data_IF_835586251478
#
_entry.id   IF_835586251478
#
_cell.length_a   1.000
_cell.length_b   1.000
_cell.length_c   1.000
_cell.angle_alpha   90.00
_cell.angle_beta   90.00
_cell.angle_gamma   90.00
#
_symmetry.space_group_name_H-M   'P 1'
#
loop_
_entity.id
_entity.type
_entity.pdbx_description
1 polymer ?
#
# COMPACT_ATOMS: atom_id res chain seq x y z
N UNK A 1 -30.94 -28.47 -41.04
CA UNK A 1 -30.28 -28.35 -40.38
C UNK A 1 -29.49 -27.24 -39.74
N UNK A 2 -29.91 -27.83 -38.33
CA UNK A 2 -29.75 -26.90 -37.44
C UNK A 2 -28.17 -26.44 -37.00
N UNK A 3 -27.86 -25.15 -36.47
CA UNK A 3 -26.08 -25.08 -36.97
C UNK A 3 -25.29 -25.40 -36.04
N UNK A 4 -24.60 -26.07 -35.55
CA UNK A 4 -23.61 -26.91 -34.50
C UNK A 4 -22.76 -26.33 -33.53
N UNK A 5 -23.17 -25.06 -34.26
CA UNK A 5 -22.22 -24.16 -33.24
C UNK A 5 -23.73 -22.64 -33.25
N UNK A 6 -24.02 -23.16 -32.21
CA UNK A 6 -25.11 -21.48 -31.93
C UNK A 6 -24.91 -20.92 -30.86
N UNK A 7 -24.15 -19.79 -30.96
CA UNK A 7 -24.00 -18.87 -29.42
C UNK A 7 -25.40 -18.01 -29.32
N UNK A 8 -25.78 -17.86 -28.28
CA UNK A 8 -27.27 -17.25 -27.97
C UNK A 8 -26.55 -16.01 -28.05
N UNK A 9 -26.74 -15.00 -29.43
CA UNK A 9 -26.49 -14.25 -29.70
C UNK A 9 -27.02 -12.76 -28.77
N UNK A 10 -28.03 -13.76 -29.27
CA UNK A 10 -29.36 -12.21 -28.00
C UNK A 10 -28.57 -11.91 -26.78
N UNK A 11 -28.34 -13.11 -26.04
CA UNK A 11 -27.63 -12.99 -24.18
C UNK A 11 -26.32 -11.83 -24.32
N UNK A 12 -25.51 -12.29 -25.66
CA UNK A 12 -24.46 -11.83 -25.48
C UNK A 12 -24.47 -10.60 -26.24
N UNK A 13 -25.43 -9.93 -26.75
CA UNK A 13 -25.71 -8.14 -26.91
C UNK A 13 -25.91 -7.51 -25.68
N UNK A 14 -26.82 -8.60 -24.61
CA UNK A 14 -27.10 -7.61 -23.48
C UNK A 14 -26.10 -7.80 -22.31
N UNK A 15 -24.68 -8.55 -22.53
CA UNK A 15 -23.64 -8.51 -21.85
C UNK A 15 -22.57 -7.14 -22.74
N UNK A 16 -22.80 -7.17 -23.55
CA UNK A 16 -21.84 -6.33 -24.38
C UNK A 16 -22.04 -4.62 -24.12
N UNK A 17 -23.81 -4.47 -24.17
CA UNK A 17 -24.16 -2.98 -23.73
C UNK A 17 -23.85 -2.67 -22.62
N UNK A 18 -23.86 -3.85 -21.44
CA UNK A 18 -23.19 -3.80 -20.29
C UNK A 18 -22.17 -3.46 -19.90
N UNK A 19 -20.88 -4.06 -20.38
CA UNK A 19 -19.56 -4.21 -20.93
C UNK A 19 -18.97 -3.71 -22.09
N UNK A 20 -19.03 -1.93 -22.42
CA UNK A 20 -18.99 -1.30 -23.66
C UNK A 20 -17.30 -1.50 -24.20
N UNK A 21 -17.31 -1.65 -25.25
CA UNK A 21 -15.80 -2.18 -25.92
C UNK A 21 -14.87 -2.89 -25.48
N UNK A 22 -15.80 -4.37 -24.99
CA UNK A 22 -15.47 -5.52 -24.88
C UNK A 22 -16.25 -6.73 -25.49
N UNK A 23 -16.08 -6.20 -26.65
CA UNK A 23 -17.11 -7.03 -27.57
C UNK A 23 -16.11 -8.37 -28.10
N UNK A 24 -15.12 -8.02 -28.72
CA UNK A 24 -14.30 -9.09 -29.26
C UNK A 24 -13.60 -10.06 -27.96
N UNK A 25 -13.62 -9.81 -26.65
CA UNK A 25 -13.32 -10.74 -25.32
C UNK A 25 -14.78 -11.42 -24.96
N UNK A 26 -15.43 -10.80 -24.96
CA UNK A 26 -16.77 -11.74 -24.74
C UNK A 26 -16.97 -12.90 -25.85
N UNK A 27 -17.10 -12.31 -26.80
CA UNK A 27 -16.92 -13.04 -27.95
C UNK A 27 -16.11 -14.51 -27.68
N UNK A 28 -14.75 -13.90 -28.01
CA UNK A 28 -13.79 -14.97 -27.85
C UNK A 28 -13.61 -15.67 -26.08
N UNK A 29 -14.01 -15.54 -25.02
CA UNK A 29 -14.40 -16.26 -24.04
C UNK A 29 -15.69 -16.85 -24.56
N UNK A 30 -16.77 -16.37 -24.77
CA UNK A 30 -17.82 -17.40 -24.83
C UNK A 30 -17.84 -18.87 -25.47
N UNK A 31 -16.72 -18.24 -26.67
CA UNK A 31 -16.37 -19.58 -27.81
C UNK A 31 -15.83 -20.60 -26.86
N UNK A 32 -14.77 -20.12 -26.08
CA UNK A 32 -13.95 -21.06 -25.57
C UNK A 32 -14.25 -21.46 -24.11
N UNK A 33 -15.66 -21.29 -23.75
CA UNK A 33 -16.25 -21.64 -22.68
C UNK A 33 -17.33 -22.63 -23.07
N UNK A 34 -17.95 -22.05 -24.03
CA UNK A 34 -19.77 -22.60 -24.18
C UNK A 34 -19.50 -24.09 -24.49
N UNK A 35 -20.12 -25.32 -24.10
CA UNK A 35 -20.24 -26.43 -24.22
C UNK A 35 -19.94 -27.13 -25.42
N UNK A 36 -21.12 -26.58 -26.40
CA UNK A 36 -21.50 -26.73 -28.06
C UNK A 36 -20.32 -26.37 -29.22
N UNK A 37 -19.51 -25.31 -28.29
CA UNK A 37 -18.08 -24.89 -29.11
C UNK A 37 -17.19 -25.31 -29.34
N UNK A 38 -15.62 -24.76 -30.01
CA UNK A 38 -14.81 -25.34 -29.31
C UNK A 38 -13.89 -24.96 -27.90
N UNK A 39 -14.71 -25.56 -27.21
CA UNK A 39 -14.56 -25.30 -25.57
C UNK A 39 -12.38 -25.89 -25.11
N UNK A 40 -12.02 -25.00 -24.44
CA UNK A 40 -10.39 -25.28 -23.79
C UNK A 40 -10.66 -26.20 -23.15
N UNK A 41 -9.24 -26.65 -22.63
CA UNK A 41 -9.53 -27.24 -21.36
C UNK A 41 -8.91 -25.98 -20.16
N UNK A 42 -8.14 -25.15 -20.44
CA UNK A 42 -7.22 -24.76 -20.11
C UNK A 42 -7.26 -23.00 -20.43
N UNK A 43 -7.82 -21.91 -20.07
CA UNK A 43 -7.99 -20.65 -20.53
C UNK A 43 -7.34 -19.81 -19.41
N UNK A 44 -6.74 -18.82 -20.11
CA UNK A 44 -5.66 -17.51 -18.85
C UNK A 44 -6.24 -16.17 -19.89
N UNK A 45 -6.89 -15.47 -18.58
CA UNK A 45 -7.33 -14.36 -18.75
C UNK A 45 -6.57 -13.27 -17.90
N UNK A 46 -5.78 -12.64 -18.91
CA UNK A 46 -4.81 -11.66 -18.34
C UNK A 46 -4.80 -10.53 -19.12
N UNK A 47 -4.37 -9.43 -17.97
CA UNK A 47 -4.56 -7.97 -18.00
C UNK A 47 -4.37 -7.13 -17.58
N UNK A 48 -4.29 -5.56 -17.44
CA UNK A 48 -4.26 -4.74 -16.19
C UNK A 48 -4.84 -4.86 -14.95
N UNK A 49 -4.63 -4.23 -13.45
CA UNK A 49 -5.63 -4.23 -12.52
C UNK A 49 -7.15 -2.98 -13.65
N UNK A 50 -8.57 -3.67 -12.76
CA UNK A 50 -9.56 -2.60 -13.08
C UNK A 50 -10.04 -3.22 -14.46
N UNK A 51 -9.25 -3.66 -15.36
CA UNK A 51 -9.78 -4.16 -16.76
C UNK A 51 -11.70 -4.82 -16.83
N UNK A 52 -11.92 -5.00 -16.08
CA UNK A 52 -13.31 -5.85 -15.86
C UNK A 52 -13.45 -7.07 -15.96
N UNK A 53 -12.18 -7.70 -16.21
CA UNK A 53 -11.97 -9.33 -16.13
C UNK A 53 -13.02 -10.01 -15.47
N UNK A 54 -13.08 -10.21 -13.87
CA UNK A 54 -13.79 -10.82 -12.92
C UNK A 54 -15.21 -10.50 -13.15
N UNK A 55 -15.71 -9.64 -13.38
CA UNK A 55 -16.82 -8.80 -13.89
C UNK A 55 -17.64 -9.35 -15.20
N UNK A 56 -16.65 -9.73 -16.27
CA UNK A 56 -16.96 -10.06 -17.14
C UNK A 56 -17.41 -12.21 -17.06
N UNK A 57 -15.92 -12.65 -16.70
CA UNK A 57 -16.52 -13.67 -16.45
C UNK A 57 -17.38 -14.34 -15.97
N UNK A 58 -17.95 -13.21 -14.30
CA UNK A 58 -19.08 -13.63 -13.58
C UNK A 58 -20.33 -13.40 -14.38
N UNK A 59 -20.21 -12.42 -14.75
CA UNK A 59 -21.72 -11.90 -15.68
C UNK A 59 -21.95 -13.20 -16.55
N UNK A 60 -20.40 -13.58 -17.54
CA UNK A 60 -20.77 -14.25 -18.96
C UNK A 60 -21.53 -15.82 -18.17
N UNK A 61 -20.98 -16.31 -17.47
CA UNK A 61 -20.99 -17.36 -16.63
C UNK A 61 -22.37 -17.60 -15.94
N UNK A 62 -22.58 -16.80 -15.49
CA UNK A 62 -23.77 -16.68 -15.12
C UNK A 62 -25.12 -16.73 -16.77
N UNK A 63 -25.14 -15.97 -17.64
CA UNK A 63 -25.56 -15.45 -18.10
C UNK A 63 -25.82 -16.99 -19.37
N UNK A 64 -24.41 -17.70 -19.57
CA UNK A 64 -24.79 -19.10 -20.15
C UNK A 64 -25.22 -20.28 -19.73
N UNK A 65 -25.10 -20.15 -18.01
CA UNK A 65 -25.59 -21.02 -17.12
C UNK A 65 -27.28 -21.19 -17.22
N UNK A 66 -27.97 -19.63 -17.10
CA UNK A 66 -29.25 -19.52 -17.52
C UNK A 66 -30.21 -19.77 -18.68
N UNK A 67 -29.47 -20.18 -19.75
CA UNK A 67 -29.50 -21.00 -21.10
C UNK A 67 -29.24 -21.70 -20.85
N UNK A 68 -28.72 -22.64 -20.43
CA UNK A 68 -28.36 -24.19 -20.70
C UNK A 68 -27.93 -24.82 -19.48
N UNK A 69 -28.91 -25.00 -18.16
CA UNK A 69 -28.60 -24.94 -17.07
C UNK A 69 -28.40 -26.33 -16.51
N UNK A 70 -28.77 -27.41 -17.80
CA UNK A 70 -27.93 -28.71 -17.54
C UNK A 70 -26.77 -28.61 -18.52
N UNK A 71 -26.49 -27.98 -19.08
CA UNK A 71 -25.39 -28.30 -20.02
C UNK A 71 -23.70 -27.51 -19.24
N UNK A 72 -24.26 -26.52 -18.32
CA UNK A 72 -23.08 -25.75 -18.05
C UNK A 72 -22.98 -24.91 -16.37
N UNK A 73 -22.48 -26.48 -15.78
CA UNK A 73 -22.35 -25.44 -14.21
C UNK A 73 -20.89 -25.19 -14.50
N UNK A 74 -20.84 -24.23 -13.33
CA UNK A 74 -19.90 -23.57 -13.32
C UNK A 74 -19.53 -22.85 -11.14
N UNK A 75 -18.08 -22.77 -10.98
CA UNK A 75 -17.61 -22.72 -9.82
C UNK A 75 -16.46 -21.41 -9.79
N UNK A 76 -16.67 -20.28 -9.23
CA UNK A 76 -15.98 -19.04 -9.32
C UNK A 76 -14.75 -18.98 -7.46
N UNK A 77 -13.40 -19.62 -7.86
CA UNK A 77 -12.83 -19.44 -6.44
C UNK A 77 -12.11 -17.91 -6.61
N UNK A 78 -12.39 -17.18 -5.77
CA UNK A 78 -11.57 -15.81 -5.50
C UNK A 78 -10.33 -16.60 -4.32
N UNK A 79 -9.20 -16.27 -4.91
CA UNK A 79 -7.90 -17.20 -4.62
C UNK A 79 -7.16 -16.06 -3.60
N UNK A 80 -7.63 -14.67 -3.94
CA UNK A 80 -7.21 -13.70 -2.95
C UNK A 80 -7.92 -14.06 -1.62
N UNK A 81 -8.99 -14.02 -1.26
CA UNK A 81 -9.78 -14.93 -0.30
C UNK A 81 -8.73 -16.11 0.74
N UNK A 82 -8.28 -16.74 -0.16
CA UNK A 82 -7.33 -17.94 0.11
C UNK A 82 -5.74 -17.99 0.86
N UNK A 83 -6.13 -17.60 2.09
CA UNK A 83 -4.29 -17.63 2.96
C UNK A 83 -3.98 -18.59 2.44
N UNK A 84 -4.24 -19.68 2.56
CA UNK A 84 -3.24 -21.29 2.54
C UNK A 84 -3.46 -21.91 1.55
N UNK A 85 -2.62 -22.70 0.88
CA UNK A 85 -3.17 -23.84 -0.50
C UNK A 85 -4.59 -24.51 0.36
N UNK A 86 -4.14 -25.31 1.40
CA UNK A 86 -5.48 -25.76 2.24
C UNK A 86 -7.21 -25.47 1.81
N UNK A 87 -6.87 -23.91 2.21
CA UNK A 87 -7.84 -22.94 2.31
C UNK A 87 -8.48 -22.81 0.74
N UNK A 88 -7.57 -22.79 0.07
CA UNK A 88 -8.19 -22.96 -1.98
C UNK A 88 -8.59 -23.87 -2.02
N UNK A 89 -8.07 -25.21 -1.17
CA UNK A 89 -7.97 -26.99 -2.01
C UNK A 89 -9.82 -27.00 -1.28
N UNK A 90 -10.08 -26.85 -0.12
CA UNK A 90 -11.51 -26.89 0.63
C UNK A 90 -12.47 -26.17 0.14
N UNK A 91 -11.99 -25.14 -0.08
CA UNK A 91 -13.05 -23.90 -0.72
C UNK A 91 -13.35 -24.39 -1.93
N UNK A 92 -12.61 -24.53 -2.67
CA UNK A 92 -13.07 -24.91 -4.50
C UNK A 92 -13.72 -26.26 -3.83
N UNK A 93 -13.53 -27.26 -3.45
CA UNK A 93 -14.87 -28.32 -3.37
C UNK A 93 -15.95 -28.25 -2.70
N UNK A 94 -15.88 -27.22 -1.75
CA UNK A 94 -17.20 -26.97 -1.42
C UNK A 94 -18.16 -25.91 -2.54
N UNK A 95 -17.62 -24.62 -2.55
CA UNK A 95 -18.15 -24.02 -4.30
C UNK A 95 -18.23 -25.40 -5.22
N UNK A 96 -17.14 -26.16 -5.61
CA UNK A 96 -17.85 -27.56 -6.69
C UNK A 96 -19.20 -28.34 -6.15
N UNK A 97 -19.75 -28.50 -4.75
CA UNK A 97 -20.12 -29.34 -4.23
C UNK A 97 -21.21 -28.37 -4.31
N UNK A 98 -21.73 -27.07 -3.85
CA UNK A 98 -22.91 -26.17 -3.70
C UNK A 98 -23.19 -26.04 -5.65
N UNK A 99 -22.55 -26.04 -6.27
CA UNK A 99 -23.02 -25.45 -7.51
C UNK A 99 -23.47 -26.78 -8.30
N UNK A 100 -23.21 -27.96 -7.51
CA UNK A 100 -23.75 -29.45 -8.22
C UNK A 100 -25.34 -29.85 -7.44
N UNK A 101 -25.31 -29.01 -6.49
CA UNK A 101 -26.47 -29.35 -5.06
C UNK A 101 -26.11 -30.88 -4.48
N UNK A 102 -24.82 -31.10 -4.41
CA UNK A 102 -24.21 -32.25 -3.66
C UNK A 102 -24.58 -32.05 -2.57
N UNK A 103 -24.68 -32.65 -1.55
CA UNK A 103 -25.17 -32.48 -0.05
C UNK A 103 -23.83 -32.76 0.74
N UNK A 104 -22.98 -33.64 0.10
CA UNK A 104 -21.85 -34.04 0.65
C UNK A 104 -20.72 -33.02 1.30
N UNK A 105 -20.84 -33.49 2.59
CA UNK A 105 -19.62 -32.52 3.36
C UNK A 105 -18.40 -32.29 2.62
N UNK A 106 -18.09 -30.94 2.79
CA UNK A 106 -16.41 -30.71 2.50
C UNK A 106 -15.04 -32.09 3.23
N UNK A 107 -14.91 -33.01 2.47
CA UNK A 107 -14.10 -33.84 2.77
C UNK A 107 -12.45 -33.02 2.52
N UNK A 108 -12.25 -33.26 4.09
CA UNK A 108 -10.77 -32.78 4.48
C UNK A 108 -9.63 -32.64 3.03
N UNK A 109 -9.23 -31.74 2.43
CA UNK A 109 -8.73 -31.66 1.41
C UNK A 109 -6.83 -30.81 1.88
N UNK A 110 -5.74 -31.54 1.92
CA UNK A 110 -4.64 -31.01 2.62
C UNK A 110 -3.93 -30.65 1.32
N UNK A 111 -4.17 -31.39 0.33
CA UNK A 111 -3.20 -32.28 -0.28
C UNK A 111 -3.42 -31.61 -2.09
N UNK A 112 -3.17 -31.42 -2.74
CA UNK A 112 -3.55 -31.51 -4.37
C UNK A 112 -4.12 -32.61 -4.82
N UNK A 113 -3.39 -33.65 -4.65
CA UNK A 113 -3.77 -35.42 -4.65
C UNK A 113 -5.20 -35.48 -4.06
N UNK A 114 -5.35 -34.82 -3.23
CA UNK A 114 -6.86 -35.33 -2.08
C UNK A 114 -7.56 -34.30 -3.11
N UNK A 115 -7.61 -32.70 -3.37
CA UNK A 115 -8.22 -31.94 -4.23
C UNK A 115 -8.66 -32.67 -5.34
N UNK A 116 -7.95 -33.91 -6.47
CA UNK A 116 -8.11 -34.11 -7.51
C UNK A 116 -8.74 -35.50 -7.40
N UNK A 117 -8.69 -36.04 -6.59
CA UNK A 117 -9.38 -37.62 -6.11
C UNK A 117 -10.94 -36.59 -5.96
N UNK A 118 -11.21 -35.28 -4.76
CA UNK A 118 -12.46 -35.53 -4.29
C UNK A 118 -13.44 -34.50 -6.17
N UNK A 119 -12.60 -33.79 -6.83
CA UNK A 119 -12.82 -33.34 -7.46
C UNK A 119 -13.27 -34.43 -8.57
N UNK A 120 -12.73 -35.49 -9.04
CA UNK A 120 -12.86 -36.58 -9.37
C UNK A 120 -14.25 -37.54 -9.22
N UNK A 121 -14.53 -37.32 -7.77
CA UNK A 121 -15.00 -38.42 -7.28
C UNK A 121 -16.93 -37.72 -7.84
N UNK A 122 -16.45 -36.39 -7.96
CA UNK A 122 -18.11 -35.25 -7.87
C UNK A 122 -17.92 -34.80 -9.55
N UNK A 123 -17.12 -35.20 -10.32
CA UNK A 123 -17.65 -34.93 -11.59
C UNK A 123 -17.10 -35.70 -12.57
N UNK A 124 -16.45 -36.99 -12.59
CA UNK A 124 -15.83 -37.86 -13.53
C UNK A 124 -17.03 -39.09 -13.49
N UNK A 125 -18.00 -39.21 -12.15
CA UNK A 125 -18.55 -40.66 -11.59
C UNK A 125 -20.15 -39.61 -11.75
N UNK A 126 -20.70 -38.90 -11.71
CA UNK A 126 -21.73 -38.61 -11.56
C UNK A 126 -22.35 -38.72 -13.18
N UNK A 127 -23.13 -39.51 -12.87
CA UNK A 127 -24.09 -39.98 -14.67
C UNK A 127 -24.57 -38.65 -14.63
N UNK A 128 -23.78 -37.75 -15.70
CA UNK A 128 -23.60 -36.86 -16.14
C UNK A 128 -24.02 -36.98 -18.20
N UNK A 129 -24.82 -36.16 -19.00
CA UNK A 129 -24.75 -36.03 -20.19
C UNK A 129 -23.03 -35.81 -20.64
N UNK A 130 -22.41 -36.32 -21.46
CA UNK A 130 -21.45 -36.29 -22.34
C UNK A 130 -21.07 -34.95 -22.62
N UNK A 131 -22.49 -34.25 -22.84
CA UNK A 131 -22.43 -32.51 -23.63
C UNK A 131 -21.91 -31.84 -22.64
N UNK A 132 -22.73 -32.46 -21.04
CA UNK A 132 -22.15 -31.38 -19.53
C UNK A 132 -21.06 -30.91 -19.38
N UNK A 133 -20.70 -29.85 -18.80
CA UNK A 133 -19.39 -28.69 -18.67
C UNK A 133 -19.54 -28.48 -17.65
N UNK A 134 -17.99 -28.28 -17.18
CA UNK A 134 -18.05 -27.84 -15.59
C UNK A 134 -16.76 -27.24 -15.82
N UNK A 135 -17.01 -25.40 -15.38
CA UNK A 135 -16.12 -24.53 -15.58
C UNK A 135 -15.66 -24.03 -14.13
N UNK A 136 -14.43 -24.21 -13.92
CA UNK A 136 -14.21 -23.69 -12.63
C UNK A 136 -12.86 -22.73 -13.07
N UNK A 137 -13.44 -21.60 -12.02
CA UNK A 137 -12.62 -19.95 -12.33
C UNK A 137 -11.63 -19.91 -11.08
N UNK A 138 -10.28 -20.08 -11.34
CA UNK A 138 -9.25 -19.21 -10.17
C UNK A 138 -9.35 -17.51 -10.38
N UNK A 139 -9.83 -17.07 -9.57
CA UNK A 139 -9.33 -15.19 -9.68
C UNK A 139 -8.17 -14.97 -8.71
N UNK A 140 -7.04 -13.98 -9.30
CA UNK A 140 -6.13 -13.75 -8.40
C UNK A 140 -5.46 -14.89 -7.99
N UNK A 141 -4.86 -16.05 -8.58
CA UNK A 141 -4.51 -16.85 -8.06
C UNK A 141 -2.87 -16.44 -7.54
N UNK A 142 -2.04 -15.97 -8.22
CA UNK A 142 -0.83 -15.12 -7.76
C UNK A 142 -0.82 -14.35 -6.64
N UNK A 143 -1.66 -13.70 -6.05
CA UNK A 143 -1.93 -12.87 -5.23
C UNK A 143 -2.05 -13.63 -3.56
N UNK A 144 -1.91 -15.17 -3.47
CA UNK A 144 -1.96 -15.91 -2.21
C UNK A 144 -0.65 -15.75 -1.90
N UNK A 145 -0.29 -15.41 -0.49
CA UNK A 145 0.91 -14.86 -0.16
C UNK A 145 2.42 -15.99 0.03
N UNK A 146 1.53 -17.13 0.03
CA UNK A 146 2.72 -18.68 0.08
C UNK A 146 2.09 -19.24 -1.08
N UNK A 147 2.02 -19.01 -2.58
CA UNK A 147 1.49 -20.32 -3.16
C UNK A 147 3.03 -20.55 -3.39
N UNK A 148 3.29 -21.70 -3.76
CA UNK A 148 4.52 -22.91 -4.36
C UNK A 148 4.19 -22.29 -6.21
N UNK A 149 5.90 -22.63 -6.51
CA UNK A 149 5.44 -22.24 -8.23
C UNK A 149 4.87 -22.98 -8.84
N UNK A 150 4.87 -24.35 -8.13
CA UNK A 150 4.32 -25.48 -8.49
C UNK A 150 2.58 -25.52 -8.63
N UNK A 151 1.46 -24.94 -8.48
CA UNK A 151 0.34 -25.01 -8.22
C UNK A 151 0.09 -24.68 -8.59
N UNK A 152 0.32 -23.60 -9.86
CA UNK A 152 -0.44 -22.53 -11.45
C UNK A 152 -0.74 -24.09 -11.79
N UNK A 153 0.58 -24.83 -12.34
CA UNK A 153 0.86 -25.79 -13.35
C UNK A 153 0.13 -27.31 -12.79
N UNK A 154 0.11 -27.64 -11.43
CA UNK A 154 -0.62 -28.54 -11.01
C UNK A 154 -2.27 -28.38 -10.91
N UNK A 155 -2.79 -27.30 -10.59
CA UNK A 155 -4.26 -26.66 -10.97
C UNK A 155 -4.33 -27.03 -13.18
N UNK A 156 -3.75 -26.12 -13.34
CA UNK A 156 -3.95 -26.59 -14.71
C UNK A 156 -4.40 -28.05 -15.13
N UNK A 157 -3.46 -28.92 -14.88
CA UNK A 157 -3.44 -30.57 -14.56
C UNK A 157 -4.73 -30.89 -14.60
N UNK A 158 -5.47 -30.32 -13.62
CA UNK A 158 -6.73 -30.80 -13.45
C UNK A 158 -7.65 -31.27 -14.43
N UNK A 159 -7.75 -30.27 -15.51
CA UNK A 159 -8.62 -30.35 -16.60
C UNK A 159 -7.93 -31.56 -17.85
N UNK A 160 -6.67 -31.87 -17.76
CA UNK A 160 -5.99 -33.01 -18.53
C UNK A 160 -6.87 -34.28 -17.70
N UNK A 161 -7.36 -34.24 -16.44
CA UNK A 161 -7.80 -35.63 -15.30
C UNK A 161 -8.84 -35.90 -15.77
N UNK A 162 -10.02 -34.83 -15.53
CA UNK A 162 -11.28 -34.56 -15.48
C UNK A 162 -11.82 -34.50 -16.89
N UNK A 163 -12.41 -35.09 -17.67
CA UNK A 163 -12.54 -34.87 -19.38
C UNK A 163 -13.53 -33.42 -19.21
N UNK A 164 -14.51 -33.34 -18.59
CA UNK A 164 -15.48 -32.40 -18.64
C UNK A 164 -15.32 -30.92 -17.83
N UNK A 165 -14.02 -30.64 -17.47
CA UNK A 165 -13.58 -29.76 -16.83
C UNK A 165 -12.72 -28.73 -17.79
N UNK A 166 -13.28 -27.46 -17.19
CA UNK A 166 -13.14 -26.53 -17.92
C UNK A 166 -11.95 -25.32 -17.02
N UNK A 167 -10.48 -25.26 -16.89
CA UNK A 167 -10.41 -24.13 -16.08
C UNK A 167 -9.84 -23.13 -16.28
N UNK A 168 -10.59 -21.70 -15.54
CA UNK A 168 -9.90 -20.63 -15.88
C UNK A 168 -9.11 -19.97 -14.74
N UNK A 169 -8.46 -19.30 -15.60
CA UNK A 169 -6.66 -18.57 -14.70
C UNK A 169 -7.36 -17.29 -15.00
N UNK A 170 -7.52 -16.57 -14.46
CA UNK A 170 -7.00 -14.68 -13.78
C UNK A 170 -6.19 -14.83 -12.89
N UNK A 171 -4.57 -14.40 -13.55
CA UNK A 171 -3.56 -14.13 -13.12
C UNK A 171 -3.87 -12.50 -12.36
N UNK A 172 -3.16 -12.09 -11.08
CA UNK A 172 -3.25 -10.93 -10.90
C UNK A 172 -2.60 -10.05 -12.28
N UNK A 173 -2.88 -8.61 -12.10
CA UNK A 173 -2.28 -7.45 -12.94
C UNK A 173 -1.20 -7.64 -12.77
N UNK A 174 -0.03 -7.78 -13.54
CA UNK A 174 1.57 -7.30 -13.19
C UNK A 174 0.98 -5.33 -13.09
N UNK A 175 1.62 -5.09 -11.96
CA UNK A 175 1.68 -3.92 -12.19
C UNK A 175 2.55 -3.04 -13.18
N UNK A 176 2.53 -1.96 -13.82
CA UNK A 176 3.62 -1.71 -14.52
C UNK A 176 4.07 -0.43 -13.00
N UNK A 177 5.82 -0.88 -13.62
CA UNK A 177 6.46 -0.40 -12.49
C UNK A 177 6.27 1.63 -12.29
N UNK A 178 5.50 2.19 -12.89
CA UNK A 178 5.07 3.69 -13.07
C UNK A 178 3.29 3.11 -12.21
N UNK A 179 3.25 3.65 -11.88
CA UNK A 179 1.87 4.21 -11.17
C UNK A 179 1.53 5.48 -11.63
N UNK A 180 0.95 5.31 -13.14
CA UNK A 180 0.16 6.49 -13.16
C UNK A 180 -1.26 6.89 -11.97
N UNK A 181 -0.88 8.29 -11.55
CA UNK A 181 -1.82 8.33 -10.54
C UNK A 181 -3.45 8.20 -10.58
N UNK A 182 -4.11 7.68 -11.53
CA UNK A 182 -5.34 7.32 -11.70
C UNK A 182 -5.94 6.65 -13.38
N UNK A 183 -5.41 6.10 -13.76
CA UNK A 183 -5.75 4.82 -15.04
C UNK A 183 -6.64 3.73 -14.74
N UNK A 184 -6.73 3.47 -13.15
CA UNK A 184 -8.40 2.83 -12.75
C UNK A 184 -9.20 3.17 -12.73
N UNK A 185 -10.07 2.08 -13.48
CA UNK A 185 -12.02 2.80 -13.47
C UNK A 185 -12.70 2.74 -11.75
N UNK A 186 -12.42 2.05 -11.20
CA UNK A 186 -12.77 2.41 -9.75
C UNK A 186 -12.21 3.77 -8.87
N UNK A 187 -10.97 3.86 -9.16
CA UNK A 187 -10.41 5.08 -8.55
C UNK A 187 -10.97 6.34 -9.45
N UNK A 188 -11.35 6.47 -10.74
CA UNK A 188 -11.38 7.20 -11.63
C UNK A 188 -12.61 7.76 -10.90
N UNK A 189 -13.88 6.21 -10.38
CA UNK A 189 -15.37 6.45 -10.41
C UNK A 189 -15.16 7.54 -8.56
N UNK A 190 -14.24 6.50 -8.03
CA UNK A 190 -14.29 7.46 -6.70
C UNK A 190 -13.62 8.94 -7.06
N UNK A 191 -12.58 9.07 -7.54
CA UNK A 191 -12.50 10.51 -7.54
C UNK A 191 -13.70 11.47 -8.38
N UNK A 192 -14.28 11.03 -8.79
CA UNK A 192 -14.93 11.62 -9.49
C UNK A 192 -16.69 11.90 -8.38
N UNK A 193 -16.87 10.85 -8.23
CA UNK A 193 -17.71 11.03 -7.18
C UNK A 193 -17.32 11.68 -5.60
N UNK A 194 -15.73 11.98 -5.32
CA UNK A 194 -15.89 13.01 -4.08
C UNK A 194 -15.58 14.62 -4.85
N UNK A 195 -14.96 14.94 -5.93
CA UNK A 195 -14.92 15.98 -6.98
C UNK A 195 -16.47 16.50 -7.21
N UNK A 196 -17.29 15.45 -7.41
CA UNK A 196 -18.51 16.02 -7.99
C UNK A 196 -19.44 17.40 -7.57
N UNK A 197 -19.97 17.21 -6.21
CA UNK A 197 -20.31 18.25 -5.10
C UNK A 197 -19.38 18.97 -5.48
N UNK A 198 -18.27 19.25 -5.18
CA UNK A 198 -17.32 20.53 -5.14
C UNK A 198 -17.57 21.40 -6.19
N UNK A 199 -17.39 20.36 -7.24
CA UNK A 199 -17.73 20.82 -8.83
C UNK A 199 -19.24 21.83 -9.17
N UNK A 200 -20.40 20.98 -8.82
CA UNK A 200 -21.65 21.68 -8.65
C UNK A 200 -21.63 22.70 -7.92
N UNK A 201 -21.01 22.80 -6.66
CA UNK A 201 -21.20 23.49 -5.84
C UNK A 201 -21.84 25.01 -5.93
N UNK A 202 -21.01 25.81 -7.10
CA UNK A 202 -21.14 27.17 -7.95
C UNK A 202 -22.12 26.83 -8.53
N UNK A 203 -22.96 26.10 -9.16
CA UNK A 203 -24.22 26.00 -9.88
C UNK A 203 -24.96 25.96 -8.76
N UNK A 204 -25.24 25.28 -7.55
CA UNK A 204 -26.23 24.82 -6.63
C UNK A 204 -25.87 26.45 -5.42
N UNK A 205 -25.30 27.18 -5.81
CA UNK A 205 -24.83 28.75 -5.07
C UNK A 205 -25.41 29.81 -6.02
N UNK A 206 -25.75 29.76 -6.61
CA UNK A 206 -26.45 30.08 -8.21
C UNK A 206 -25.14 31.32 -9.01
N UNK A 207 -23.97 31.31 -8.48
CA UNK A 207 -22.94 32.00 -9.05
C UNK A 207 -22.66 31.46 -9.91
N UNK A 208 -22.55 30.49 -10.90
CA UNK A 208 -22.37 29.92 -12.44
C UNK A 208 -23.58 29.46 -12.90
N UNK A 209 -23.62 29.29 -14.14
CA UNK A 209 -24.53 28.42 -14.67
C UNK A 209 -23.74 27.29 -15.71
N UNK A 210 -24.69 26.55 -15.56
CA UNK A 210 -24.76 24.75 -16.20
C UNK A 210 -23.78 24.93 -17.08
N UNK A 211 -24.81 25.68 -18.12
CA UNK A 211 -23.90 26.14 -19.54
C UNK A 211 -22.39 26.62 -19.19
N UNK A 212 -21.98 27.41 -18.62
CA UNK A 212 -20.51 28.02 -18.13
C UNK A 212 -19.45 27.04 -18.17
N UNK A 213 -19.41 25.69 -18.60
CA UNK A 213 -18.21 24.81 -18.32
C UNK A 213 -17.23 25.32 -18.37
N UNK A 214 -16.51 26.02 -19.38
CA UNK A 214 -15.30 26.44 -19.17
C UNK A 214 -14.71 27.70 -17.79
N UNK A 215 -15.88 28.18 -17.10
CA UNK A 215 -15.96 28.88 -16.55
C UNK A 215 -15.26 28.31 -14.76
N UNK A 216 -16.33 27.40 -14.80
CA UNK A 216 -16.47 26.27 -13.57
C UNK A 216 -15.37 25.69 -13.64
N UNK A 217 -14.68 25.09 -14.76
CA UNK A 217 -13.13 24.11 -15.03
C UNK A 217 -12.37 25.32 -14.51
N UNK A 218 -11.88 26.28 -14.36
CA UNK A 218 -10.94 27.66 -14.35
C UNK A 218 -11.12 27.50 -12.68
N UNK A 219 -12.60 27.97 -12.55
CA UNK A 219 -13.17 27.68 -10.75
C UNK A 219 -12.31 26.77 -10.04
N UNK A 220 -12.68 25.57 -10.51
CA UNK A 220 -12.27 24.02 -10.04
C UNK A 220 -11.06 23.87 -10.40
N UNK A 221 -10.32 24.36 -11.20
CA UNK A 221 -8.51 24.12 -11.00
C UNK A 221 -8.07 23.42 -10.34
N UNK A 222 -8.15 24.15 -9.16
CA UNK A 222 -7.51 23.95 -7.70
C UNK A 222 -7.55 22.53 -7.19
N UNK A 223 -8.88 22.14 -7.35
CA UNK A 223 -9.33 20.57 -6.93
C UNK A 223 -8.79 19.69 -8.00
N UNK A 224 -8.17 20.02 -9.18
CA UNK A 224 -7.65 19.24 -10.10
C UNK A 224 -6.63 18.59 -9.75
N UNK A 225 -5.50 20.08 -9.36
CA UNK A 225 -4.30 19.97 -9.20
C UNK A 225 -3.92 19.44 -7.54
N UNK A 226 -5.05 18.80 -6.84
CA UNK A 226 -5.00 18.48 -5.42
C UNK A 226 -4.52 16.86 -5.68
N UNK A 227 -3.38 16.31 -5.18
CA UNK A 227 -3.63 14.79 -5.55
C UNK A 227 -3.66 14.01 -4.12
N UNK A 228 -4.04 14.96 -3.12
CA UNK A 228 -4.65 14.45 -2.22
C UNK A 228 -5.79 13.78 -2.03
N UNK A 229 -6.88 14.34 -3.50
CA UNK A 229 -7.90 13.80 -3.89
C UNK A 229 -8.04 12.58 -4.40
N UNK A 230 -6.98 11.89 -5.51
CA UNK A 230 -6.71 11.07 -6.07
C UNK A 230 -5.98 10.17 -4.94
N UNK A 231 -5.62 9.98 -3.80
CA UNK A 231 -5.10 9.01 -3.03
C UNK A 231 -6.22 8.65 -2.07
N UNK A 232 -7.10 7.25 -2.22
CA UNK A 232 -7.79 7.09 -1.00
C UNK A 232 -7.20 6.85 0.26
N UNK A 233 -5.82 6.57 0.28
CA UNK A 233 -5.02 6.19 1.34
C UNK A 233 -5.01 6.51 2.96
N UNK A 234 -5.84 6.18 3.59
CA UNK A 234 -6.17 6.98 5.06
C UNK A 234 -6.73 8.30 5.46
N UNK A 235 -7.08 8.98 3.93
CA UNK A 235 -7.69 9.86 4.35
C UNK A 235 -9.05 9.88 5.31
N UNK A 236 -8.90 9.40 6.98
CA UNK A 236 -10.24 9.53 7.22
C UNK A 236 -10.86 11.07 7.12
N UNK A 237 -11.94 10.27 6.22
CA UNK A 237 -13.22 11.41 5.80
C UNK A 237 -13.12 12.66 6.47
N UNK A 238 -12.76 13.69 6.25
CA UNK A 238 -13.42 14.94 6.60
C UNK A 238 -14.23 14.87 6.73
N UNK A 239 -14.66 15.31 8.40
CA UNK A 239 -16.18 14.50 8.85
C UNK A 239 -16.89 15.79 8.25
N UNK A 240 -17.98 14.96 7.80
CA UNK A 240 -18.95 15.70 7.11
C UNK A 240 -19.98 15.90 8.08
N UNK A 241 -19.89 15.96 9.18
CA UNK A 241 -20.42 16.39 10.40
C UNK A 241 -20.34 17.82 10.43
N UNK A 242 -19.31 18.46 10.30
CA UNK A 242 -18.85 19.84 10.40
C UNK A 242 -19.60 20.59 10.14
N UNK A 243 -20.47 20.62 9.05
CA UNK A 243 -21.44 21.25 7.72
C UNK A 243 -22.35 22.00 8.40
N UNK A 244 -23.01 21.74 9.69
CA UNK A 244 -24.35 21.99 10.28
C UNK A 244 -24.03 23.36 11.18
N UNK A 245 -23.13 23.41 11.87
CA UNK A 245 -22.58 24.99 12.81
C UNK A 245 -21.91 25.82 12.10
N UNK A 246 -21.94 26.35 11.20
CA UNK A 246 -21.57 27.46 10.52
C UNK A 246 -22.73 28.55 9.98
N UNK A 247 -23.64 29.38 10.45
CA UNK A 247 -24.66 30.11 10.17
C UNK A 247 -23.31 31.50 9.81
N UNK A 248 -23.87 31.79 8.56
CA UNK A 248 -23.66 32.63 7.86
C UNK A 248 -22.48 33.68 8.68
N UNK A 249 -21.19 33.95 7.48
CA UNK A 249 -20.52 35.72 7.30
C UNK A 249 -19.67 35.20 6.21
N UNK A 250 -19.51 36.55 5.32
CA UNK A 250 -19.35 36.53 4.31
C UNK A 250 -17.77 36.05 3.89
N UNK A 251 -17.19 35.56 2.81
CA UNK A 251 -16.03 35.04 2.74
C UNK A 251 -14.64 36.67 2.03
N UNK A 252 -13.84 37.03 3.13
CA UNK A 252 -13.08 37.62 2.59
C UNK A 252 -11.83 36.84 3.00
N UNK A 253 -10.75 36.79 2.61
CA UNK A 253 -9.77 36.33 2.71
C UNK A 253 -9.19 34.75 3.50
N UNK A 254 -9.45 33.50 2.82
CA UNK A 254 -8.43 32.48 2.79
C UNK A 254 -7.41 31.90 2.18
N UNK A 255 -6.19 33.17 3.14
CA UNK A 255 -5.14 32.12 2.29
C UNK A 255 -5.14 30.67 2.46
N UNK A 256 -4.28 30.21 1.68
CA UNK A 256 -4.55 28.28 1.27
C UNK A 256 -3.81 28.17 2.74
N UNK A 257 -4.15 27.60 3.43
CA UNK A 257 -3.37 26.96 4.45
C UNK A 257 -3.30 25.64 3.88
N UNK A 258 -2.31 25.41 2.93
CA UNK A 258 -1.85 23.49 2.90
C UNK A 258 -1.32 22.91 4.36
N UNK A 259 -2.53 22.46 4.81
CA UNK A 259 -2.50 21.45 6.17
C UNK A 259 -2.14 19.81 5.28
N UNK A 260 -0.93 20.02 4.82
CA UNK A 260 -0.45 18.49 5.18
C UNK A 260 -1.13 17.33 5.78
N UNK A 261 -1.56 16.58 5.20
CA UNK A 261 -2.44 15.42 6.38
C UNK A 261 -1.74 14.15 6.56
N UNK A 262 -0.72 15.25 7.68
CA UNK A 262 -0.17 14.06 8.51
C UNK A 262 -0.16 15.63 10.16
N UNK A 263 -1.55 14.98 10.84
CA UNK A 263 -1.90 15.10 12.14
C UNK A 263 -0.92 15.14 12.90
N UNK A 264 -0.93 16.74 13.06
CA UNK A 264 0.82 17.38 13.79
C UNK A 264 1.49 16.35 14.66
N UNK A 265 2.20 15.23 14.16
CA UNK A 265 2.80 14.23 15.03
C UNK A 265 3.82 15.24 16.21
N UNK A 266 4.10 16.28 16.11
CA UNK A 266 4.50 18.09 16.82
C UNK A 266 3.58 17.75 18.03
N UNK A 267 2.07 18.26 18.17
CA UNK A 267 1.64 18.16 18.89
C UNK A 267 0.87 16.88 19.75
N UNK A 268 0.92 15.52 18.96
CA UNK A 268 0.81 14.63 19.89
C UNK A 268 2.26 13.71 20.49
N UNK A 269 2.97 14.18 20.50
CA UNK A 269 4.19 13.46 21.04
C UNK A 269 4.68 14.27 22.39
N UNK A 270 4.94 13.62 23.65
CA UNK A 270 5.49 14.33 24.31
C UNK A 270 7.16 15.09 24.32
N UNK A 271 7.56 15.98 24.76
CA UNK A 271 8.68 16.47 24.41
C UNK A 271 9.77 15.92 24.36
N UNK A 272 10.35 14.97 25.29
CA UNK A 272 11.28 14.11 25.43
C UNK A 272 10.96 12.98 24.03
N UNK A 273 9.92 12.77 24.02
CA UNK A 273 9.55 11.62 22.39
C UNK A 273 9.95 12.83 21.25
N UNK A 274 9.88 13.69 21.04
CA UNK A 274 10.04 14.50 19.80
C UNK A 274 11.71 14.82 20.00
N UNK A 275 12.31 15.63 21.21
CA UNK A 275 13.75 15.02 21.07
C UNK A 275 14.34 13.81 20.55
N UNK A 276 14.14 12.73 21.47
CA UNK A 276 14.63 12.09 20.94
C UNK A 276 14.51 11.21 19.47
N UNK A 277 13.27 11.76 18.57
CA UNK A 277 13.55 11.36 18.00
C UNK A 277 13.99 12.40 16.29
N UNK A 278 14.15 13.63 16.97
CA UNK A 278 15.09 14.38 16.49
C UNK A 278 16.68 14.11 16.29
N UNK A 279 17.38 12.79 17.63
CA UNK A 279 18.41 12.74 17.63
C UNK A 279 18.49 11.40 17.20
N UNK A 280 17.30 10.36 17.09
CA UNK A 280 17.64 9.34 15.83
C UNK A 280 17.47 9.43 14.65
N UNK A 281 16.62 10.76 13.84
CA UNK A 281 17.34 11.37 12.51
C UNK A 281 18.53 11.80 12.17
N UNK A 282 18.86 12.54 13.33
CA UNK A 282 20.64 13.19 13.24
C UNK A 282 21.53 11.46 13.36
N UNK A 283 21.17 10.81 14.05
CA UNK A 283 22.21 9.70 14.08
C UNK A 283 21.83 8.54 12.95
N UNK A 284 20.94 8.85 12.31
CA UNK A 284 20.85 8.19 10.99
C UNK A 284 21.63 8.52 9.92
N UNK A 285 21.41 9.72 9.58
CA UNK A 285 21.89 10.71 8.17
C UNK A 285 23.28 10.88 9.11
N UNK A 286 23.60 11.15 9.75
CA UNK A 286 25.67 11.49 10.28
C UNK A 286 25.81 9.84 10.55
N UNK A 287 27.00 10.16 10.05
CA UNK A 287 28.31 9.47 10.14
C UNK A 287 28.88 9.67 11.61
N UNK A 288 28.93 8.35 12.34
CA UNK A 288 29.73 8.93 13.77
C UNK A 288 31.11 9.31 13.77
N UNK A 289 31.35 9.62 12.58
CA UNK A 289 32.46 10.44 12.07
C UNK A 289 32.68 12.00 12.70
N UNK A 290 31.46 12.18 12.55
CA UNK A 290 31.18 14.01 12.35
C UNK A 290 30.73 14.09 13.76
N UNK A 291 30.30 13.24 14.79
CA UNK A 291 29.64 13.31 15.62
C UNK A 291 30.40 14.83 16.69
N UNK A 292 31.66 13.73 17.06
CA UNK A 292 32.59 14.82 17.94
C UNK A 292 32.97 16.02 17.12
N UNK A 293 32.98 16.53 16.22
CA UNK A 293 32.65 17.93 15.36
C UNK A 293 31.86 18.56 16.06
N UNK A 294 30.07 18.04 15.90
CA UNK A 294 29.35 18.31 15.94
C UNK A 294 28.98 18.58 17.40
N UNK A 295 29.37 17.71 18.17
CA UNK A 295 28.59 17.52 19.76
C UNK A 295 29.30 17.61 20.71
N UNK A 296 30.68 17.77 20.47
CA UNK A 296 31.38 18.16 21.62
C UNK A 296 31.53 19.89 22.15
N UNK A 297 31.45 19.84 23.50
CA UNK A 297 30.79 20.95 23.93
C UNK A 297 32.29 21.07 24.00
N UNK A 298 33.20 20.93 24.06
CA UNK A 298 34.71 20.83 24.91
C UNK A 298 35.08 22.20 23.63
N UNK A 299 34.57 23.03 22.97
CA UNK A 299 34.97 23.95 22.16
C UNK A 299 33.73 25.04 21.61
N UNK A 300 32.82 25.01 22.80
CA UNK A 300 31.69 25.82 22.97
C UNK A 300 31.72 27.13 24.02
N UNK A 301 33.51 27.67 23.61
CA UNK A 301 34.12 28.72 23.54
C UNK A 301 34.48 29.65 22.43
N UNK A 302 34.49 29.28 21.63
CA UNK A 302 34.62 30.09 20.42
C UNK A 302 33.83 29.18 19.31
N UNK A 303 32.61 30.13 19.11
CA UNK A 303 32.08 30.48 17.72
C UNK A 303 32.98 31.40 17.15
N UNK A 304 34.06 31.06 16.64
CA UNK A 304 35.46 31.53 15.55
C UNK A 304 34.81 31.90 14.34
N UNK A 305 34.09 32.59 14.10
CA UNK A 305 33.55 33.14 13.43
C UNK A 305 34.38 33.06 12.11
N UNK A 306 33.43 32.30 11.43
CA UNK A 306 33.93 32.39 9.62
C UNK A 306 33.79 33.98 9.31
N UNK A 307 34.80 34.47 9.67
CA UNK A 307 35.32 36.01 8.97
C UNK A 307 36.47 35.42 8.64
N UNK A 308 36.35 36.13 7.14
CA UNK A 308 37.93 35.96 6.35
C UNK A 308 39.18 36.73 7.09
N UNK A 309 40.08 36.37 6.89
CA UNK A 309 41.73 36.82 7.50
C UNK A 309 42.63 36.04 7.27
N UNK A 310 43.31 36.74 5.95
CA UNK A 310 44.37 35.72 5.76
C UNK A 310 45.70 35.73 6.49
N UNK A 311 46.91 34.87 6.66
CA UNK A 311 47.76 34.56 6.62
C UNK A 311 48.52 33.51 6.17
N UNK A 312 49.39 33.19 5.36
CA UNK A 312 49.62 32.62 4.54
C UNK A 312 51.23 31.31 5.50
N UNK A 313 51.13 30.10 5.25
CA UNK A 313 52.49 30.10 5.33
C UNK A 313 52.29 28.61 4.09
N UNK A 314 53.17 28.71 3.26
CA UNK A 314 52.93 28.02 1.63
C UNK A 314 54.26 26.90 1.96
N UNK A 315 53.61 25.10 1.83
CA UNK A 315 54.39 24.60 1.86
C UNK A 315 54.15 23.42 0.71
N UNK A 316 54.96 23.47 -0.68
CA UNK A 316 54.22 22.67 -2.14
C UNK A 316 54.86 21.16 -1.84
N UNK A 317 53.50 20.01 -1.59
CA UNK A 317 53.98 18.89 -1.89
C UNK A 317 53.10 17.81 -2.14
N UNK A 318 52.55 17.24 -3.22
CA UNK A 318 51.30 16.68 -3.96
C UNK A 318 51.30 15.45 -3.42
N UNK A 319 50.00 15.17 -2.73
CA UNK A 319 49.64 13.69 -2.43
C UNK A 319 48.13 13.82 -2.88
N UNK A 320 47.33 13.96 -3.89
CA UNK A 320 46.51 12.92 -4.03
C UNK A 320 45.18 14.13 -3.66
N UNK A 321 44.72 14.83 -4.52
CA UNK A 321 43.44 15.32 -4.52
C UNK A 321 42.26 14.70 -4.87
N UNK A 322 42.04 13.35 -4.16
CA UNK A 322 40.94 12.59 -4.95
C UNK A 322 39.89 13.23 -4.91
N UNK A 323 39.46 13.50 -6.28
CA UNK A 323 37.91 13.65 -6.88
C UNK A 323 37.15 13.63 -6.04
N UNK A 324 36.72 14.38 -4.94
CA UNK A 324 35.23 14.05 -4.36
C UNK A 324 34.22 13.64 -5.26
N UNK A 325 34.16 12.16 -5.62
CA UNK A 325 32.74 12.03 -6.49
C UNK A 325 31.84 12.07 -5.01
N UNK A 326 31.06 13.36 -6.89
CA UNK A 326 29.97 14.12 -6.25
C UNK A 326 28.77 12.87 -5.21
N UNK A 327 29.23 13.11 -3.41
CA UNK A 327 28.81 12.25 -2.93
C UNK A 327 27.13 12.49 -3.16
N UNK A 328 26.68 10.93 -3.41
CA UNK A 328 24.88 11.11 -3.52
C UNK A 328 24.60 11.85 -2.11
N UNK A 329 23.36 12.99 -2.51
CA UNK A 329 23.08 13.31 -1.19
C UNK A 329 22.69 12.27 -0.12
N UNK A 330 23.05 11.95 1.20
CA UNK A 330 23.09 10.99 1.74
C UNK A 330 21.30 10.76 2.19
N UNK A 331 20.49 11.92 2.16
CA UNK A 331 19.42 11.70 2.19
C UNK A 331 18.46 11.27 0.98
N UNK A 332 18.65 10.74 0.14
CA UNK A 332 18.68 9.82 -0.87
C UNK A 332 19.27 8.58 -0.76
N UNK A 333 19.67 7.95 0.27
CA UNK A 333 20.02 6.88 1.11
C UNK A 333 19.31 7.15 1.96
N UNK A 334 18.71 5.46 2.25
CA UNK A 334 17.73 5.47 2.99
C UNK A 334 17.78 5.58 4.58
N UNK A 335 17.72 5.77 5.56
CA UNK A 335 17.97 5.92 6.85
C UNK A 335 19.14 4.74 7.32
N UNK A 336 20.13 5.39 7.60
CA UNK A 336 21.36 4.81 8.22
C UNK A 336 20.77 3.78 9.37
N UNK A 337 21.83 2.60 10.19
CA UNK A 337 21.61 2.00 10.85
C UNK A 337 22.63 2.72 12.28
N UNK A 338 21.53 2.93 13.13
CA UNK A 338 22.79 3.44 14.76
C UNK A 338 22.69 2.48 15.72
N UNK A 339 23.71 2.53 16.23
CA UNK A 339 23.52 2.36 18.08
C UNK A 339 22.87 2.73 18.64
N UNK A 340 21.83 1.90 19.95
CA UNK A 340 21.11 2.88 20.88
C UNK A 340 21.89 3.44 21.59
N UNK A 341 23.00 3.67 22.00
CA UNK A 341 24.26 4.33 23.34
C UNK A 341 24.15 5.74 22.12
N UNK A 342 24.64 5.12 21.33
CA UNK A 342 24.65 6.48 20.34
C UNK A 342 23.96 7.82 20.21
N UNK A 343 22.42 7.33 20.08
CA UNK A 343 21.23 8.24 19.86
C UNK A 343 20.99 8.91 21.33
N UNK A 344 21.10 8.01 22.38
CA UNK A 344 21.01 8.91 23.69
C UNK A 344 21.79 9.55 23.54
N UNK A 345 23.34 9.18 23.15
CA UNK A 345 24.32 10.32 23.46
C UNK A 345 24.11 11.46 23.11
N UNK A 346 23.62 11.68 21.91
CA UNK A 346 23.57 12.56 20.91
C UNK A 346 22.27 13.51 21.80
N UNK A 347 21.19 12.58 22.09
CA UNK A 347 20.09 13.39 22.96
C UNK A 347 20.70 13.96 24.48
N UNK A 348 21.39 13.46 25.14
CA UNK A 348 21.91 14.30 26.48
C UNK A 348 22.75 15.11 25.54
N UNK A 349 23.70 14.99 25.14
CA UNK A 349 24.40 16.35 24.02
C UNK A 349 23.40 17.20 24.36
N UNK A 350 22.32 17.43 23.29
CA UNK A 350 21.29 18.46 22.42
C UNK A 350 20.41 19.04 23.68
N UNK A 351 19.98 18.21 24.31
CA UNK A 351 18.52 18.37 25.15
C UNK A 351 18.51 19.71 25.74
N UNK A 352 19.73 19.76 26.16
CA UNK A 352 20.04 21.26 27.26
C UNK A 352 20.28 22.13 26.21
N UNK A 353 21.27 22.59 25.34
CA UNK A 353 20.90 23.42 24.27
C UNK A 353 19.38 23.49 23.29
N UNK A 354 18.25 22.43 23.00
CA UNK A 354 17.14 22.76 22.42
C UNK A 354 16.30 22.88 24.04
N UNK A 355 16.28 22.81 24.76
CA UNK A 355 15.50 22.64 25.88
C UNK A 355 15.74 24.38 26.67
N UNK A 356 16.80 25.08 26.39
CA UNK A 356 17.32 26.57 27.09
C UNK A 356 16.51 27.65 26.57
N UNK A 357 15.54 27.35 25.44
CA UNK A 357 14.51 28.42 24.99
C UNK A 357 13.74 28.73 25.91
N UNK A 358 13.64 28.20 26.85
CA UNK A 358 12.09 28.43 27.94
C UNK A 358 13.49 28.93 29.27
N UNK A 359 12.98 30.12 29.81
CA UNK A 359 13.70 30.47 30.96
C UNK A 359 13.91 29.57 32.09
N UNK A 360 14.46 29.08 32.18
CA UNK A 360 14.22 27.54 33.59
C UNK A 360 16.00 27.05 33.41
N UNK A 361 16.65 27.98 34.07
CA UNK A 361 18.26 27.78 34.19
C UNK A 361 18.03 27.03 36.26
N UNK A 362 17.52 26.06 35.68
CA UNK A 362 17.88 24.66 36.59
C UNK A 362 18.80 23.59 36.11
N UNK A 363 19.45 23.19 36.82
CA UNK A 363 20.61 22.17 36.62
C UNK A 363 20.30 20.70 36.37
N UNK A 364 19.56 20.63 35.35
CA UNK A 364 19.26 19.57 34.63
C UNK A 364 20.46 18.60 35.04
N UNK A 365 20.15 17.72 35.66
CA UNK A 365 20.80 16.40 36.34
C UNK A 365 21.31 15.74 34.85
N UNK A 366 22.31 15.44 34.36
CA UNK A 366 23.17 14.83 33.30
C UNK A 366 22.55 12.73 33.39
N UNK A 367 21.33 12.78 33.86
CA UNK A 367 21.04 11.58 33.90
C UNK A 367 20.04 11.14 32.94
N UNK A 368 19.75 9.72 32.27
CA UNK A 368 18.70 9.04 31.85
C UNK A 368 17.84 8.76 32.63
N UNK A 369 17.24 9.93 32.64
CA UNK A 369 15.25 9.50 33.49
C UNK A 369 15.38 7.91 33.01
N UNK A 370 14.14 7.44 33.94
CA UNK A 370 13.18 6.44 33.15
C UNK A 370 12.40 6.68 32.24
N UNK A 371 12.33 7.74 31.86
CA UNK A 371 10.91 8.78 31.19
C UNK A 371 12.21 8.48 29.68
N UNK A 372 13.64 8.45 29.67
CA UNK A 372 13.78 8.41 28.22
C UNK A 372 13.79 6.65 28.07
N UNK A 373 13.65 5.78 28.43
CA UNK A 373 13.24 4.65 28.52
C UNK A 373 12.20 4.40 27.92
N UNK A 374 10.97 4.62 28.84
CA UNK A 374 9.44 4.73 28.25
C UNK A 374 9.20 5.27 26.90
N UNK A 375 10.13 6.84 26.96
CA UNK A 375 9.58 7.24 25.45
C UNK A 375 10.15 6.79 24.22
N UNK A 376 11.58 5.84 24.53
CA UNK A 376 12.15 4.77 23.46
C UNK A 376 11.34 3.94 23.20
N UNK A 377 10.71 3.12 24.34
CA UNK A 377 9.66 2.19 24.08
C UNK A 377 8.41 2.84 23.29
N UNK A 378 7.61 3.51 23.66
CA UNK A 378 6.46 4.35 22.86
C UNK A 378 7.24 4.46 21.38
N UNK A 379 8.26 5.40 21.02
CA UNK A 379 8.46 5.75 19.28
C UNK A 379 8.57 4.12 19.16
N UNK A 380 8.85 2.73 19.36
CA UNK A 380 9.37 1.91 19.02
C UNK A 380 7.89 1.32 18.40
N UNK A 381 7.25 0.90 19.77
CA UNK A 381 5.67 0.66 19.73
C UNK A 381 5.16 1.40 18.47
N UNK A 382 5.26 2.90 18.46
CA UNK A 382 4.26 3.66 17.49
C UNK A 382 5.31 3.33 15.85
N UNK A 383 6.23 2.79 15.67
CA UNK A 383 6.94 2.29 14.74
C UNK A 383 7.73 3.75 13.63
N UNK A 384 8.29 4.59 14.79
CA UNK A 384 8.61 5.69 14.77
C UNK A 384 10.23 4.97 14.53
N UNK A 385 10.54 4.09 15.41
CA UNK A 385 11.84 3.88 15.48
C UNK A 385 11.78 2.34 15.43
N UNK A 386 12.67 2.04 14.47
CA UNK A 386 12.37 0.32 13.96
C UNK A 386 13.78 -0.80 14.75
N UNK A 387 14.27 -1.30 15.52
CA UNK A 387 15.19 -2.36 15.74
C UNK A 387 15.30 -2.88 14.85
N UNK A 388 16.67 -3.23 14.45
CA UNK A 388 17.26 -3.50 12.93
C UNK A 388 18.31 -5.05 13.73
N UNK A 389 17.85 -6.34 13.12
CA UNK A 389 18.83 -7.41 13.40
C UNK A 389 18.43 -7.97 15.10
N UNK A 390 17.43 -7.95 15.24
CA UNK A 390 16.54 -9.15 16.24
C UNK A 390 15.70 -10.15 15.26
N UNK A 391 15.67 -11.47 15.61
CA UNK A 391 15.17 -11.92 14.82
C UNK A 391 13.34 -11.63 14.88
N UNK A 392 12.97 -11.39 13.30
CA UNK A 392 11.87 -11.51 13.67
C UNK A 392 11.04 -12.88 14.07
N UNK A 393 10.74 -13.14 15.32
CA UNK A 393 10.21 -14.16 16.19
C UNK A 393 9.19 -13.27 17.02
N UNK A 394 8.10 -12.77 16.22
CA UNK A 394 6.95 -11.88 16.77
C UNK A 394 7.33 -11.00 17.81
N UNK A 395 6.03 -9.78 17.53
CA UNK A 395 5.55 -8.95 18.34
C UNK A 395 4.57 -10.11 19.14
N UNK A 396 5.19 -11.03 19.96
CA UNK A 396 4.18 -11.71 20.75
C UNK A 396 4.26 -10.88 22.14
N UNK A 397 2.63 -10.19 22.26
CA UNK A 397 2.88 -9.99 23.07
C UNK A 397 2.76 -10.32 24.80
N UNK A 398 3.86 -9.75 25.34
CA UNK A 398 4.10 -10.64 26.99
C UNK A 398 5.29 -11.42 27.13
N UNK A 399 6.20 -11.11 26.73
CA UNK A 399 7.58 -11.60 27.54
C UNK A 399 8.90 -10.39 27.65
N UNK A 400 8.82 -10.15 28.84
CA UNK A 400 9.46 -9.07 29.37
C UNK A 400 10.21 -8.56 29.50
N UNK A 401 10.17 -7.44 29.89
CA UNK A 401 10.77 -5.99 29.83
C UNK A 401 12.70 -5.52 30.12
N UNK A 402 13.40 -6.23 30.09
CA UNK A 402 14.44 -6.23 29.70
C UNK A 402 15.46 -6.31 28.78
N UNK A 403 15.25 -6.95 27.51
CA UNK A 403 16.10 -7.16 26.32
C UNK A 403 15.80 -6.13 25.52
N UNK A 404 14.70 -5.69 25.35
CA UNK A 404 14.13 -4.76 24.04
C UNK A 404 15.09 -3.16 24.47
N UNK A 405 16.11 -3.16 25.50
CA UNK A 405 17.01 -1.59 25.35
C UNK A 405 18.01 -2.05 25.47
N UNK A 406 18.80 -3.28 25.43
CA UNK A 406 20.14 -3.15 24.82
C UNK A 406 20.72 -2.10 24.11
N UNK A 407 22.09 -1.72 25.02
CA UNK A 407 22.31 -1.00 24.38
C UNK A 407 23.40 -0.96 22.88
N UNK A 408 24.11 -2.15 22.74
CA UNK A 408 24.70 -1.99 21.56
C UNK A 408 23.54 -2.44 20.85
N UNK A 409 22.12 -2.45 20.83
CA UNK A 409 21.07 -2.76 20.30
C UNK A 409 21.23 -1.80 18.88
N UNK A 410 20.89 -2.52 17.66
CA UNK A 410 20.97 -1.74 16.01
C UNK A 410 19.34 -1.30 15.93
N UNK A 411 19.05 0.65 15.47
CA UNK A 411 17.81 0.87 15.13
C UNK A 411 18.05 2.13 13.88
N UNK A 412 17.34 1.91 13.32
CA UNK A 412 17.28 2.83 12.35
C UNK A 412 15.75 3.34 12.30
N UNK A 413 15.76 5.28 11.83
CA UNK A 413 14.69 6.20 12.37
C UNK A 413 13.69 5.90 10.72
N UNK A 414 12.26 5.46 11.37
CA UNK A 414 11.36 5.26 10.09
C UNK A 414 10.58 6.52 9.43
N UNK A 415 11.00 7.89 9.73
CA UNK A 415 10.66 9.25 9.92
C UNK A 415 11.10 10.17 8.81
N UNK A 416 10.44 10.30 7.81
CA UNK A 416 10.96 11.24 6.48
C UNK A 416 11.25 12.57 6.86
N UNK A 417 11.71 13.11 6.05
CA UNK A 417 12.39 14.71 6.45
C UNK A 417 11.56 15.66 6.48
N UNK A 418 10.42 15.67 5.91
CA UNK A 418 9.02 16.90 6.33
C UNK A 418 8.93 16.56 7.74
N UNK A 419 8.97 15.36 8.42
CA UNK A 419 7.97 15.13 9.68
C UNK A 419 8.95 15.82 10.79
N UNK A 420 10.40 15.62 10.20
CA UNK A 420 10.87 15.84 11.30
C UNK A 420 11.74 17.14 11.33
N UNK A 421 11.61 17.49 10.34
CA UNK A 421 11.34 19.43 10.37
C UNK A 421 10.58 20.28 10.91
N UNK A 422 9.20 19.44 10.43
CA UNK A 422 7.53 19.92 11.56
C UNK A 422 8.28 19.43 13.13
N UNK A 423 8.21 18.72 13.63
CA UNK A 423 9.01 18.37 14.75
C UNK A 423 9.83 19.41 15.24
N UNK A 424 11.27 19.17 14.48
CA UNK A 424 11.93 20.31 14.82
C UNK A 424 11.33 21.95 15.23
N UNK A 425 11.21 22.21 14.36
CA UNK A 425 9.86 23.56 14.48
C UNK A 425 9.08 24.28 15.59
N UNK A 426 8.07 22.73 15.96
CA UNK A 426 7.65 22.78 17.33
C UNK A 426 8.04 22.97 18.19
N UNK A 427 9.53 22.65 18.31
CA UNK A 427 10.33 22.86 19.56
C UNK A 427 11.14 23.93 19.22
N UNK A 428 11.04 25.09 18.61
CA UNK A 428 12.36 25.77 18.20
C UNK A 428 13.63 25.17 17.82
N UNK A 429 13.46 24.21 16.97
CA UNK A 429 15.09 23.37 16.80
C UNK A 429 15.39 23.23 15.12
N UNK A 430 16.37 23.93 14.59
CA UNK A 430 16.90 23.98 13.09
C UNK A 430 17.20 22.69 12.81
N UNK A 431 16.61 21.77 12.97
CA UNK A 431 17.20 20.65 12.54
C UNK A 431 18.34 20.19 11.38
N UNK A 432 17.91 21.49 10.37
CA UNK A 432 19.06 21.47 9.10
C UNK A 432 20.34 21.87 9.62
N UNK A 433 20.79 22.52 10.42
CA UNK A 433 22.31 23.07 10.96
C UNK A 433 22.88 21.72 11.96
N UNK A 434 22.14 21.02 12.04
CA UNK A 434 23.07 19.54 12.42
C UNK A 434 23.26 18.68 11.95
N UNK A 435 22.92 18.51 10.52
CA UNK A 435 22.93 17.42 9.28
C UNK A 435 24.44 17.85 8.38
N UNK A 436 25.01 16.87 8.28
CA UNK A 436 26.31 17.01 7.20
C UNK A 436 25.90 16.73 6.28
N UNK A 437 25.82 17.18 5.42
CA UNK A 437 26.07 17.22 3.84
C UNK A 437 27.37 16.34 3.02
#
# INVERSE_FOLDING_TARGET
MASIFELPDDLLASLVASFPCRDAQINALATLVHPRMAACRNVVVHGTEATGKSAIINELLQTLRNDSPSDLNYAIVKSAECVTARHLFERTVGLVGDALQNDSTPGRCETLAALTAELTKKLKYAERDARSRFVLVFDSIDRQRDAPPTLLPALARLSEIIPNLTTVFVPPSTTPSTRPAGRTLPRLTQSCGALWPRFTAPVAAGTHKAREFSKLLIAARAYFQDESVLQPGIQRARNEGAINNSTALPAKNVAEKKSSSTTDLSALLPPTARYLLIAAYLASHNAPRHDNALLSTWHTGARKRRRGGATGSSTPNGAGRRAKHRRIARRLLGPGVFVLERMVAIYVATKQEWASGVDDAKEVVNGVDGDVGMAIATLASLRLLVRVGGGAAGAAVGAGGGADLDRGGKWRVNVGWEIIRGVGRSMGVEVEEWLVE
#
